data_IF_443201509255
#
_entry.id   IF_443201509255
#
_cell.length_a   1.000
_cell.length_b   1.000
_cell.length_c   1.000
_cell.angle_alpha   90.00
_cell.angle_beta   90.00
_cell.angle_gamma   90.00
#
_symmetry.space_group_name_H-M   'P 1'
#
loop_
_entity.id
_entity.type
_entity.pdbx_description
1 polymer ?
#
# COMPACT_ATOMS: atom_id res chain seq x y z
N UNK A 1 9.92 19.46 41.45
CA UNK A 1 11.49 20.12 40.60
C UNK A 1 11.83 18.66 40.33
N UNK A 2 12.01 17.50 40.85
CA UNK A 2 11.97 16.29 40.07
C UNK A 2 11.67 15.75 39.01
N UNK A 3 10.17 15.85 39.28
CA UNK A 3 8.59 15.28 38.15
C UNK A 3 9.37 16.13 36.97
N UNK A 4 9.42 17.38 36.87
CA UNK A 4 9.88 18.60 35.93
C UNK A 4 11.38 18.72 34.95
N UNK A 5 12.09 17.94 35.69
CA UNK A 5 13.22 18.27 35.34
C UNK A 5 13.35 16.18 34.38
N UNK A 6 12.66 15.18 34.54
CA UNK A 6 12.37 13.87 34.52
C UNK A 6 11.54 14.01 32.97
N UNK A 7 10.05 15.12 33.16
CA UNK A 7 10.06 15.56 31.73
C UNK A 7 10.52 16.03 31.19
N UNK A 8 11.15 17.02 30.72
CA UNK A 8 11.81 17.56 30.09
C UNK A 8 13.02 16.78 29.06
N UNK A 9 13.79 16.09 30.58
CA UNK A 9 14.62 15.27 30.03
C UNK A 9 13.96 13.69 28.98
N UNK A 10 12.94 13.59 28.99
CA UNK A 10 11.99 12.73 28.26
C UNK A 10 11.81 13.15 27.17
N UNK A 11 11.02 14.42 27.07
CA UNK A 11 10.75 15.68 25.59
C UNK A 11 12.09 16.01 25.10
N UNK A 12 13.37 16.42 25.58
CA UNK A 12 14.26 16.39 24.60
C UNK A 12 15.30 15.01 24.10
N UNK A 13 15.06 14.21 24.80
CA UNK A 13 15.17 12.70 24.79
C UNK A 13 14.24 12.63 22.80
N UNK A 14 13.13 12.12 23.59
CA UNK A 14 12.03 12.13 22.30
C UNK A 14 12.30 13.15 21.20
N UNK A 15 13.28 14.53 20.98
CA UNK A 15 13.12 15.30 20.16
C UNK A 15 14.40 15.10 19.50
N UNK A 16 15.42 13.96 20.12
CA UNK A 16 16.82 13.36 19.57
C UNK A 16 16.25 12.32 18.70
N UNK A 17 15.20 11.67 18.75
CA UNK A 17 14.88 10.45 17.96
C UNK A 17 14.53 10.73 16.52
N UNK A 18 15.54 11.40 15.67
CA UNK A 18 15.32 11.56 14.21
C UNK A 18 14.69 10.13 13.72
N UNK A 19 13.11 9.67 13.67
CA UNK A 19 12.75 9.28 13.01
C UNK A 19 12.18 9.47 11.80
N UNK A 20 13.02 8.09 10.74
CA UNK A 20 12.88 8.91 9.63
C UNK A 20 11.01 8.23 9.23
N UNK A 21 11.09 9.13 7.66
CA UNK A 21 9.45 8.55 7.29
C UNK A 21 9.42 7.43 7.08
N UNK A 22 10.39 6.69 6.24
CA UNK A 22 10.06 5.59 5.67
C UNK A 22 10.52 4.41 6.84
N UNK A 23 10.42 5.10 7.79
CA UNK A 23 10.31 3.86 9.26
C UNK A 23 8.96 3.37 9.58
N UNK A 24 7.82 4.10 9.14
CA UNK A 24 6.83 3.56 9.33
C UNK A 24 6.07 3.29 8.08
N UNK A 25 6.85 3.59 6.85
CA UNK A 25 6.21 3.39 5.71
C UNK A 25 6.51 1.74 5.06
N UNK A 26 5.17 1.89 3.98
CA UNK A 26 6.06 0.14 3.66
C UNK A 26 6.85 -0.10 2.46
N UNK A 27 7.80 -1.23 2.57
CA UNK A 27 9.03 -1.13 2.03
C UNK A 27 8.56 -1.33 0.83
N UNK A 28 9.19 -0.98 -0.39
CA UNK A 28 8.70 -1.35 -1.87
C UNK A 28 8.46 -2.50 -2.39
N UNK A 29 8.76 -4.00 -1.16
CA UNK A 29 8.92 -5.06 -1.45
C UNK A 29 7.28 -5.36 -1.38
N UNK A 30 7.27 -4.91 -0.27
CA UNK A 30 5.60 -5.00 0.51
C UNK A 30 4.49 -4.45 -0.64
N UNK A 31 4.86 -3.47 -1.10
CA UNK A 31 4.11 -2.92 -2.11
C UNK A 31 3.99 -3.53 -3.58
N UNK A 32 5.01 -4.25 -4.00
CA UNK A 32 4.83 -5.48 -4.85
C UNK A 32 4.16 -6.75 -4.83
N UNK A 33 4.34 -6.95 -3.49
CA UNK A 33 3.71 -8.34 -2.60
C UNK A 33 2.20 -7.68 -2.57
N UNK A 34 1.78 -6.67 -2.31
CA UNK A 34 0.47 -6.19 -2.11
C UNK A 34 -0.50 -6.04 -3.49
N UNK A 35 0.79 -5.12 -4.47
CA UNK A 35 0.24 -5.01 -5.86
C UNK A 35 0.02 -6.42 -6.62
N UNK A 36 1.06 -7.07 -6.90
CA UNK A 36 1.34 -8.13 -8.06
C UNK A 36 0.68 -9.67 -6.94
N UNK A 37 1.06 -9.73 -5.97
CA UNK A 37 -0.06 -10.82 -5.19
C UNK A 37 -1.17 -10.13 -5.25
N UNK A 38 -1.93 -9.49 -4.90
CA UNK A 38 -2.74 -8.65 -4.70
C UNK A 38 -3.72 -8.95 -6.19
N UNK A 39 -2.99 -8.60 -7.22
CA UNK A 39 -3.44 -8.86 -8.35
C UNK A 39 -3.93 -10.05 -9.26
N UNK A 40 -2.92 -11.35 -8.98
CA UNK A 40 -2.92 -12.40 -9.23
C UNK A 40 -4.19 -13.46 -8.25
N UNK A 41 -4.32 -12.76 -6.75
CA UNK A 41 -5.35 -13.13 -6.01
C UNK A 41 -6.31 -13.00 -6.65
N UNK A 42 -6.69 -11.39 -7.06
CA UNK A 42 -8.02 -10.97 -7.75
C UNK A 42 -8.18 -11.80 -8.66
N UNK A 43 -7.24 -11.86 -9.88
CA UNK A 43 -7.59 -12.59 -11.05
C UNK A 43 -8.14 -13.97 -10.51
N UNK A 44 -6.99 -14.99 -9.82
CA UNK A 44 -7.78 -16.20 -9.50
C UNK A 44 -8.89 -16.15 -8.87
N UNK A 45 -9.66 -15.50 -7.73
CA UNK A 45 -10.88 -14.95 -7.27
C UNK A 45 -12.05 -15.20 -8.45
N UNK A 46 -11.96 -13.99 -9.58
CA UNK A 46 -12.86 -13.66 -10.65
C UNK A 46 -13.02 -15.07 -11.12
N UNK A 47 -11.36 -15.70 -11.67
CA UNK A 47 -11.91 -17.12 -12.57
C UNK A 47 -12.62 -17.76 -11.77
N UNK A 48 -12.56 -18.78 -10.83
CA UNK A 48 -12.60 -20.15 -10.12
C UNK A 48 -14.30 -19.78 -8.93
N UNK A 49 -13.53 -18.71 -7.97
CA UNK A 49 -14.85 -18.41 -7.16
C UNK A 49 -15.19 -16.74 -7.25
N UNK A 50 -15.84 -16.45 -8.09
CA UNK A 50 -16.17 -14.70 -8.53
C UNK A 50 -17.15 -14.82 -6.83
N UNK A 51 -16.96 -14.97 -6.10
CA UNK A 51 -17.57 -14.59 -4.70
C UNK A 51 -16.74 -14.22 -3.77
N UNK A 52 -15.46 -14.74 -3.70
CA UNK A 52 -13.93 -14.31 -2.92
C UNK A 52 -13.93 -12.70 -3.49
N UNK A 53 -14.25 -12.24 -4.91
CA UNK A 53 -14.29 -10.68 -5.11
C UNK A 53 -14.58 -9.82 -3.87
N UNK A 54 -15.65 -10.34 -3.33
CA UNK A 54 -16.47 -9.49 -2.44
C UNK A 54 -15.36 -9.15 -1.32
N UNK A 55 -14.35 -10.07 -1.04
CA UNK A 55 -13.58 -9.34 0.06
C UNK A 55 -12.27 -9.69 -0.81
N UNK A 56 -11.62 -10.30 -1.87
CA UNK A 56 -10.23 -10.10 -2.00
C UNK A 56 -10.19 -8.47 -2.57
N UNK A 57 -10.82 -8.23 -3.26
CA UNK A 57 -10.87 -6.80 -4.16
C UNK A 57 -10.88 -5.51 -2.95
N UNK A 58 -11.72 -5.23 -1.94
CA UNK A 58 -11.34 -4.55 -1.39
C UNK A 58 -10.52 -4.67 -0.05
N UNK A 59 -10.05 -5.84 0.11
CA UNK A 59 -8.78 -6.02 1.08
C UNK A 59 -7.62 -5.27 0.41
N UNK A 60 -7.24 -6.09 -0.92
CA UNK A 60 -6.43 -5.45 -1.68
C UNK A 60 -6.59 -3.73 -1.96
N UNK A 61 -7.61 -3.30 -2.80
CA UNK A 61 -7.49 -1.76 -2.63
C UNK A 61 -7.62 -0.93 -1.35
N UNK A 62 -7.89 -1.15 -0.52
CA UNK A 62 -7.46 -0.32 0.98
C UNK A 62 -6.55 -0.21 1.04
N UNK A 63 -5.75 -1.62 0.95
CA UNK A 63 -3.96 -1.12 1.22
C UNK A 63 -3.58 -0.04 0.52
N UNK A 64 -3.96 0.15 -0.83
CA UNK A 64 -3.51 1.46 -2.06
C UNK A 64 -4.34 2.24 -1.53
N UNK A 65 -5.39 2.71 -1.18
CA UNK A 65 -6.05 3.73 -0.52
C UNK A 65 -5.53 4.30 0.44
N UNK A 66 -4.89 3.51 1.82
CA UNK A 66 -4.14 4.08 2.98
C UNK A 66 -3.02 4.49 2.48
N UNK A 67 -2.18 3.79 1.34
CA UNK A 67 -1.06 4.59 0.80
C UNK A 67 -1.09 5.99 0.19
N UNK A 68 -1.77 5.77 -0.94
CA UNK A 68 -2.47 7.27 -1.48
C UNK A 68 -2.37 8.49 -0.48
N UNK A 69 -3.00 8.18 0.73
CA UNK A 69 -3.55 8.77 1.73
C UNK A 69 -2.04 9.92 2.05
N UNK A 70 -1.17 8.70 2.68
CA UNK A 70 0.54 9.00 2.92
C UNK A 70 1.32 9.42 1.53
N UNK A 71 1.12 9.10 0.68
CA UNK A 71 2.15 9.91 -0.85
C UNK A 71 1.18 10.96 -0.96
N UNK A 72 0.00 11.50 -0.64
CA UNK A 72 -0.78 12.93 -1.36
C UNK A 72 -0.79 13.53 0.26
N UNK A 73 0.05 13.06 1.24
CA UNK A 73 0.02 14.01 1.86
C UNK A 73 0.62 15.01 2.53
N UNK A 74 0.35 16.27 2.50
CA UNK A 74 0.88 17.96 2.75
C UNK A 74 2.33 17.76 2.79
N UNK A 75 2.86 17.20 4.28
CA UNK A 75 3.71 16.93 5.07
C UNK A 75 4.47 15.35 4.71
N UNK A 76 3.94 14.40 4.58
CA UNK A 76 4.42 12.67 4.69
C UNK A 76 4.86 12.69 3.43
N UNK A 77 4.31 13.28 2.34
CA UNK A 77 4.26 12.69 1.03
C UNK A 77 5.68 13.05 0.47
N UNK A 78 6.15 14.65 0.75
CA UNK A 78 7.49 15.51 0.37
C UNK A 78 8.62 14.61 0.80
N UNK A 79 8.20 13.97 2.37
CA UNK A 79 9.28 13.17 2.71
C UNK A 79 9.29 11.76 2.32
N UNK A 80 8.34 11.17 1.99
CA UNK A 80 8.76 9.87 1.12
C UNK A 80 9.42 10.08 0.09
N UNK A 81 9.28 11.22 -0.88
CA UNK A 81 9.41 11.66 -2.10
C UNK A 81 11.30 11.68 -1.81
N UNK A 82 11.49 12.63 -1.17
CA UNK A 82 12.57 12.68 -0.34
C UNK A 82 13.63 11.35 -0.05
N UNK A 83 13.22 10.79 0.81
CA UNK A 83 13.85 9.89 1.11
C UNK A 83 13.73 8.44 -0.15
N UNK A 84 12.39 7.96 -0.43
CA UNK A 84 12.64 6.67 -1.04
C UNK A 84 12.57 6.98 -2.83
N UNK A 85 12.48 8.30 -3.08
CA UNK A 85 12.35 8.67 -4.30
C UNK A 85 11.11 8.70 -5.33
N UNK A 86 11.06 9.18 -6.44
CA UNK A 86 9.78 9.20 -7.56
C UNK A 86 9.56 7.61 -7.97
N UNK A 87 10.39 6.83 -7.87
CA UNK A 87 10.21 5.43 -8.49
C UNK A 87 9.54 4.38 -6.93
N UNK A 88 9.70 4.88 -6.01
CA UNK A 88 8.48 4.16 -4.59
C UNK A 88 7.40 4.71 -5.07
N UNK A 89 7.20 6.14 -5.26
CA UNK A 89 6.13 6.41 -5.58
C UNK A 89 4.92 6.39 -6.91
N UNK A 90 5.89 6.53 -7.75
CA UNK A 90 5.17 5.64 -9.34
C UNK A 90 5.19 4.06 -9.39
N UNK A 91 5.52 3.28 -8.59
CA UNK A 91 5.35 1.84 -8.29
C UNK A 91 3.87 1.92 -7.79
N UNK A 92 3.99 2.49 -7.25
CA UNK A 92 2.61 2.45 -6.14
C UNK A 92 1.07 2.82 -7.04
N UNK A 93 1.58 3.69 -7.67
CA UNK A 93 0.24 3.90 -8.79
C UNK A 93 0.14 2.74 -10.04
N UNK A 94 1.36 2.17 -10.64
CA UNK A 94 1.46 1.53 -11.92
C UNK A 94 0.46 0.17 -10.55
N UNK A 95 1.08 -0.30 -9.67
CA UNK A 95 0.89 -1.37 -9.47
C UNK A 95 -1.00 -1.03 -8.67
N UNK A 96 -1.74 -0.13 -8.46
CA UNK A 96 -2.87 -0.04 -7.95
C UNK A 96 -4.02 -0.27 -9.62
N UNK A 97 -2.92 0.48 -10.55
CA UNK A 97 -3.52 0.58 -12.07
C UNK A 97 -3.79 -1.15 -12.50
N UNK A 98 -2.94 -2.19 -12.45
CA UNK A 98 -2.82 -3.08 -12.56
C UNK A 98 -3.88 -3.84 -11.41
N UNK A 99 -3.95 -3.90 -10.44
CA UNK A 99 -4.88 -4.14 -9.61
C UNK A 99 -6.59 -4.17 -9.95
N UNK A 100 -6.40 -2.94 -10.74
CA UNK A 100 -7.87 -1.91 -11.04
C UNK A 100 -8.51 -2.97 -12.27
N UNK A 101 -7.09 -3.32 -13.00
CA UNK A 101 -7.61 -4.11 -14.54
C UNK A 101 -7.84 -5.31 -14.20
N UNK A 102 -7.08 -6.29 -12.74
CA UNK A 102 -7.18 -7.48 -12.64
C UNK A 102 -8.66 -8.40 -12.54
N UNK A 103 -9.63 -7.53 -11.95
CA UNK A 103 -10.37 -8.64 -12.27
C UNK A 103 -11.55 -8.98 -13.43
N UNK A 104 -10.96 -7.42 -14.49
CA UNK A 104 -11.60 -7.90 -15.94
C UNK A 104 -10.98 -8.73 -16.52
N UNK A 105 -9.23 -8.89 -16.23
CA UNK A 105 -9.11 -9.80 -16.62
C UNK A 105 -9.73 -11.70 -16.23
N UNK A 106 -9.96 -11.61 -15.09
CA UNK A 106 -10.61 -13.03 -14.38
C UNK A 106 -11.34 -12.97 -14.87
N UNK A 107 -12.63 -12.47 -15.42
CA UNK A 107 -13.81 -12.36 -15.76
C UNK A 107 -13.38 -12.87 -17.10
N UNK A 108 -12.74 -12.42 -17.75
CA UNK A 108 -12.64 -12.13 -19.28
C UNK A 108 -12.19 -13.92 -19.19
N UNK A 109 -10.97 -14.18 -18.50
CA UNK A 109 -10.97 -15.78 -18.56
C UNK A 109 -11.77 -16.61 -17.95
N UNK A 110 -12.73 -16.42 -17.34
CA UNK A 110 -13.64 -17.14 -17.15
C UNK A 110 -14.79 -17.64 -18.16
N UNK A 111 -15.37 -16.28 -18.80
CA UNK A 111 -16.16 -16.32 -20.09
C UNK A 111 -15.80 -17.03 -21.33
N UNK A 112 -14.51 -17.18 -21.85
CA UNK A 112 -13.34 -17.49 -22.38
C UNK A 112 -13.55 -19.01 -22.43
N UNK A 113 -13.19 -19.81 -21.24
CA UNK A 113 -13.62 -21.04 -20.78
C UNK A 113 -14.76 -21.91 -21.31
N UNK A 114 -15.72 -21.41 -20.34
CA UNK A 114 -17.10 -21.63 -20.59
C UNK A 114 -17.86 -21.98 -21.89
N UNK A 115 -17.13 -20.93 -22.90
CA UNK A 115 -17.75 -21.07 -24.15
C UNK A 115 -16.83 -22.29 -25.60
N UNK A 116 -15.93 -22.77 -24.39
CA UNK A 116 -15.37 -23.88 -25.33
C UNK A 116 -15.48 -25.64 -24.54
#
# INVERSE_FOLDING_TARGET
MRLIRLMTCIFIFVSLLHAEVMDKEPSLVQNFVWGIGGSILVILSARYKPRLLIVSLPVTIFYFYLLFGEINDPYVGPAILKEAGTFYINSVYYLCALLFISPFIGIYWRVRTQKT
#
